data_IF_537210199890
#
_entry.id   IF_537210199890
#
_cell.length_a   1.000
_cell.length_b   1.000
_cell.length_c   1.000
_cell.angle_alpha   90.00
_cell.angle_beta   90.00
_cell.angle_gamma   90.00
#
_symmetry.space_group_name_H-M   'P 1'
#
loop_
_entity.id
_entity.type
_entity.pdbx_description
1 polymer ?
#
# COMPACT_ATOMS: atom_id res chain seq x y z
N UNK A 1 -7.47 3.17 -13.13
CA UNK A 1 -6.64 1.84 -13.80
C UNK A 1 -7.06 1.05 -12.33
N UNK A 2 -7.02 -0.37 -12.25
CA UNK A 2 -7.37 -1.19 -11.35
C UNK A 2 -6.12 -1.87 -11.40
N UNK A 3 -5.56 -2.56 -9.93
CA UNK A 3 -4.51 -3.19 -9.87
C UNK A 3 -5.04 -4.23 -8.46
N UNK A 4 -5.33 -5.71 -8.74
CA UNK A 4 -5.49 -6.41 -7.95
C UNK A 4 -4.03 -7.43 -7.40
N UNK A 5 -4.69 -7.66 -6.26
CA UNK A 5 -4.13 -9.43 -5.72
C UNK A 5 -4.62 -9.70 -5.44
N UNK A 6 -4.39 -11.07 -4.69
CA UNK A 6 -5.17 -12.37 -4.25
C UNK A 6 -4.06 -13.03 -3.37
N UNK A 7 -2.88 -12.78 -3.04
CA UNK A 7 -2.06 -13.44 -2.25
C UNK A 7 -1.88 -13.13 -0.67
N UNK A 8 -1.83 -11.68 -0.53
CA UNK A 8 -1.82 -11.22 0.46
C UNK A 8 -3.37 -10.52 1.42
N UNK A 9 -3.95 -11.11 2.74
CA UNK A 9 -4.81 -9.79 3.33
C UNK A 9 -3.69 -8.50 3.92
N UNK A 10 -3.98 -7.28 3.89
CA UNK A 10 -3.75 -6.45 4.25
C UNK A 10 -4.72 -6.07 5.44
N UNK A 11 -3.99 -5.72 7.20
CA UNK A 11 -4.58 -5.50 7.80
C UNK A 11 -5.19 -4.15 7.85
N UNK A 12 -6.67 -3.54 7.91
CA UNK A 12 -6.73 -2.29 8.08
C UNK A 12 -5.94 -1.00 8.68
N UNK A 13 -5.31 -1.65 9.53
CA UNK A 13 -4.19 -0.74 10.39
C UNK A 13 -2.95 -0.56 9.56
N UNK A 14 -2.78 -1.37 8.70
CA UNK A 14 -1.42 -1.34 7.91
C UNK A 14 -2.01 -0.31 6.60
N UNK A 15 -3.61 -0.62 6.04
CA UNK A 15 -3.87 0.88 4.99
C UNK A 15 -3.67 2.03 4.63
N UNK A 16 -3.66 2.23 6.12
CA UNK A 16 -3.56 3.63 6.37
C UNK A 16 -2.08 3.99 6.62
N UNK A 17 -0.86 3.45 7.12
CA UNK A 17 0.44 3.80 7.22
C UNK A 17 1.20 3.23 6.23
N UNK A 18 0.65 2.49 4.77
CA UNK A 18 1.61 1.63 4.08
C UNK A 18 1.83 3.35 2.99
N UNK A 19 1.45 3.78 3.51
CA UNK A 19 1.71 5.14 2.49
C UNK A 19 3.11 6.04 3.05
N UNK A 20 3.11 5.83 4.46
CA UNK A 20 4.45 6.16 5.38
C UNK A 20 5.75 5.87 4.86
N UNK A 21 6.43 6.82 4.88
CA UNK A 21 8.14 6.28 4.45
C UNK A 21 8.61 5.31 5.18
N UNK A 22 9.11 4.45 4.73
CA UNK A 22 10.29 3.76 5.40
C UNK A 22 9.37 2.21 5.90
N UNK A 23 8.14 2.27 5.45
CA UNK A 23 6.89 1.17 5.90
C UNK A 23 7.47 0.13 5.11
N UNK A 24 7.62 -0.88 6.04
CA UNK A 24 7.82 -2.36 4.78
C UNK A 24 6.88 -3.48 6.20
N UNK A 25 5.80 -4.33 5.64
CA UNK A 25 5.43 -5.37 6.03
C UNK A 25 6.58 -6.79 6.01
N UNK A 26 7.23 -6.48 5.00
CA UNK A 26 8.15 -7.83 4.53
C UNK A 26 9.70 -7.64 5.11
N UNK A 27 10.43 -8.61 5.57
CA UNK A 27 11.32 -9.04 6.01
C UNK A 27 12.21 -7.75 5.52
N UNK A 28 13.38 -7.33 6.79
CA UNK A 28 14.77 -6.33 6.23
C UNK A 28 15.61 -6.97 5.68
N UNK A 29 15.50 -5.88 4.17
CA UNK A 29 16.41 -6.20 3.07
C UNK A 29 15.38 -6.46 1.54
N UNK A 30 13.93 -6.82 1.45
CA UNK A 30 12.85 -6.74 1.11
C UNK A 30 12.75 -5.42 -0.19
N UNK A 31 13.06 -4.12 0.54
CA UNK A 31 12.87 -2.86 0.16
C UNK A 31 13.14 -1.91 1.06
N UNK A 32 13.17 -1.08 0.79
CA UNK A 32 13.56 0.11 1.63
C UNK A 32 12.19 1.34 2.34
N UNK A 33 10.53 0.53 1.80
CA UNK A 33 9.62 1.12 2.78
C UNK A 33 9.19 2.55 1.05
N UNK A 34 10.27 2.66 0.09
CA UNK A 34 10.17 4.44 -0.25
C UNK A 34 8.90 4.15 -1.57
N UNK A 35 9.16 3.12 -1.91
CA UNK A 35 8.43 3.29 -3.28
C UNK A 35 6.79 3.72 -3.25
N UNK A 36 6.21 3.24 -1.88
CA UNK A 36 4.50 3.36 -2.05
C UNK A 36 4.38 5.13 -1.47
N UNK A 37 5.13 5.70 -0.67
CA UNK A 37 5.36 6.96 -0.14
C UNK A 37 5.74 7.82 -1.43
N UNK A 38 6.63 7.34 -2.41
CA UNK A 38 6.70 8.06 -3.61
C UNK A 38 5.65 8.60 -4.81
N UNK A 39 4.79 6.96 -5.03
CA UNK A 39 3.46 6.53 -5.58
C UNK A 39 2.28 8.13 -4.87
N UNK A 40 2.35 7.41 -3.58
CA UNK A 40 1.01 8.92 -3.26
C UNK A 40 2.25 10.46 -3.63
N UNK A 41 3.28 10.78 -3.62
CA UNK A 41 3.42 12.15 -3.58
C UNK A 41 3.37 12.49 -5.10
N UNK A 42 3.34 11.86 -6.24
CA UNK A 42 3.29 11.64 -7.63
C UNK A 42 1.95 12.29 -7.92
N UNK A 43 0.94 11.35 -6.96
CA UNK A 43 -0.62 11.33 -7.11
C UNK A 43 -1.14 12.53 -6.72
N UNK A 44 -0.34 12.65 -5.56
CA UNK A 44 -0.97 13.91 -4.62
C UNK A 44 -0.18 15.34 -6.46
N UNK A 45 0.60 15.51 -6.59
CA UNK A 45 1.52 16.57 -7.22
C UNK A 45 0.31 16.27 -8.24
N UNK A 46 0.00 15.75 -9.19
CA UNK A 46 -1.02 15.95 -10.22
C UNK A 46 -2.36 15.92 -10.29
N UNK A 47 -3.03 16.13 -8.79
CA UNK A 47 -4.19 16.44 -8.35
C UNK A 47 -5.18 14.54 -8.28
N UNK A 48 -4.08 14.00 -8.75
CA UNK A 48 -5.15 12.38 -8.40
C UNK A 48 -5.37 11.97 -7.14
N UNK A 49 -5.84 11.04 -7.00
CA UNK A 49 -6.56 10.65 -5.76
C UNK A 49 -6.03 8.72 -5.83
N UNK A 50 -5.33 8.10 -5.12
CA UNK A 50 -5.54 6.78 -4.98
C UNK A 50 -6.05 6.03 -3.72
N UNK A 51 -7.21 4.83 -4.16
CA UNK A 51 -8.29 4.44 -3.00
C UNK A 51 -7.48 3.00 -3.30
N UNK A 52 -7.26 2.61 -1.85
CA UNK A 52 -6.95 0.65 -1.74
C UNK A 52 -8.45 0.75 -0.85
N UNK A 53 -8.43 -0.69 -0.98
CA UNK A 53 -9.71 -1.40 -0.59
C UNK A 53 -9.21 -2.74 -0.12
N UNK A 54 -8.39 -3.44 0.64
CA UNK A 54 -8.13 -4.82 0.81
C UNK A 54 -9.53 -5.51 2.12
N UNK A 55 -10.03 -6.14 1.69
CA UNK A 55 -10.85 -7.32 2.15
C UNK A 55 -10.37 -7.95 3.18
N UNK A 56 -9.73 -7.43 4.52
CA UNK A 56 -9.48 -8.77 5.43
C UNK A 56 -10.68 -9.44 5.50
N UNK A 57 -10.62 -10.99 5.64
CA UNK A 57 -11.52 -11.58 5.52
C UNK A 57 -12.13 -12.16 4.54
N UNK A 58 -11.93 -11.53 3.06
CA UNK A 58 -12.39 -12.65 1.79
C UNK A 58 -11.81 -13.95 1.42
N UNK A 59 -11.14 -14.71 2.66
CA UNK A 59 -10.66 -15.99 2.47
C UNK A 59 -11.89 -16.52 3.83
N UNK A 60 -12.89 -17.74 3.41
CA UNK A 60 -13.25 -18.37 4.43
C UNK A 60 -11.83 -19.11 5.25
#
# INVERSE_FOLDING_TARGET
MTVSDTRFVIPNKILDSMFEPFIITKEFGSGTGLSLSTVMRIIKEYGGFINVSSCVNKGT
#
